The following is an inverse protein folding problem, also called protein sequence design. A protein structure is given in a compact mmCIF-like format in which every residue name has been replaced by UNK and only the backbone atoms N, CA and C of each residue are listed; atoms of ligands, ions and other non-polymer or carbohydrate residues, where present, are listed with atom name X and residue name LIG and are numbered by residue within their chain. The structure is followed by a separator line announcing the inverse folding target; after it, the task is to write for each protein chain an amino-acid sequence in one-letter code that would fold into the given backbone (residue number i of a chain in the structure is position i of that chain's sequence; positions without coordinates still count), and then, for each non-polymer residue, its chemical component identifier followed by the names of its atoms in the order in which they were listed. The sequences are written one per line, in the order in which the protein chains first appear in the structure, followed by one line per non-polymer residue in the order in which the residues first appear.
data_IF_406342608055
#
_entry.id   IF_406342608055
#
_cell.length_a   1.000
_cell.length_b   1.000
_cell.length_c   1.000
_cell.angle_alpha   90.00
_cell.angle_beta   90.00
_cell.angle_gamma   90.00
#
_symmetry.space_group_name_H-M   'P 1'
#
loop_
_entity.id
_entity.type
_entity.pdbx_description
1 polymer ?
#
# COMPACT_ATOMS: atom_id res chain seq x y z
N UNK A 1 -15.62 25.38 1.89
CA UNK A 1 -16.53 25.23 1.74
C UNK A 1 -16.73 23.90 0.61
N UNK A 2 -15.62 23.32 1.17
CA UNK A 2 -15.52 21.92 -0.06
C UNK A 2 -16.11 20.61 0.53
N UNK A 3 -16.36 20.68 1.76
CA UNK A 3 -16.85 19.12 2.55
C UNK A 3 -18.47 18.93 2.23
N UNK A 4 -18.67 20.17 1.93
CA UNK A 4 -20.68 19.26 2.32
C UNK A 4 -21.05 18.50 0.71
N UNK A 5 -20.58 18.85 -0.23
CA UNK A 5 -20.93 18.26 -0.95
C UNK A 5 -20.52 16.79 -1.17
N UNK A 6 -19.66 16.23 -0.95
CA UNK A 6 -19.03 15.03 -0.50
C UNK A 6 -20.12 14.38 0.17
N UNK A 7 -20.61 14.80 1.45
CA UNK A 7 -21.31 14.16 2.68
C UNK A 7 -22.45 13.95 1.62
N UNK A 8 -23.37 14.81 1.02
CA UNK A 8 -24.57 14.46 0.89
C UNK A 8 -24.55 13.40 -0.58
N UNK A 9 -23.23 13.05 -1.07
CA UNK A 9 -23.34 12.61 -2.15
C UNK A 9 -23.53 11.04 -1.53
N UNK A 10 -22.20 11.14 -0.68
CA UNK A 10 -21.98 9.23 0.34
C UNK A 10 -23.32 8.85 0.64
N UNK A 11 -24.17 9.64 1.26
CA UNK A 11 -25.63 9.39 1.57
C UNK A 11 -26.30 8.52 0.99
N UNK A 12 -26.26 9.29 -0.48
CA UNK A 12 -27.22 8.64 -1.42
C UNK A 12 -26.46 7.22 -2.36
N UNK A 13 -25.41 7.31 -2.04
CA UNK A 13 -24.74 6.25 -2.67
C UNK A 13 -24.77 4.90 -2.03
N UNK A 14 -24.90 5.33 -0.59
CA UNK A 14 -25.00 4.62 1.05
C UNK A 14 -26.66 3.88 1.29
N UNK A 15 -27.31 4.45 0.09
CA UNK A 15 -28.76 4.23 0.58
C UNK A 15 -28.97 2.27 0.79
N UNK A 16 -29.58 2.18 1.93
CA UNK A 16 -29.58 0.40 2.16
C UNK A 16 -30.34 -0.24 0.74
N UNK A 17 -31.42 0.46 0.68
CA UNK A 17 -32.60 0.28 -0.49
C UNK A 17 -31.87 0.55 -1.90
N UNK A 18 -32.06 -0.17 -2.75
CA UNK A 18 -31.36 -0.61 -4.19
C UNK A 18 -32.49 0.18 -5.04
N UNK A 19 -33.36 0.75 -5.08
CA UNK A 19 -34.60 1.37 -5.63
C UNK A 19 -34.22 2.99 -5.10
N UNK A 20 -33.91 3.01 -4.43
CA UNK A 20 -33.42 5.01 -3.73
C UNK A 20 -32.62 5.40 -4.36
N UNK A 21 -31.46 4.38 -4.26
CA UNK A 21 -29.87 4.45 -4.30
C UNK A 21 -29.65 4.97 -5.85
N UNK A 22 -28.83 6.12 -5.39
CA UNK A 22 -28.72 6.78 -6.75
C UNK A 22 -28.02 6.12 -7.27
N UNK A 23 -28.29 6.14 -8.79
CA UNK A 23 -27.99 5.88 -10.05
C UNK A 23 -26.31 6.49 -10.43
N UNK A 24 -25.42 5.88 -11.08
CA UNK A 24 -24.09 6.44 -11.20
C UNK A 24 -24.35 7.62 -12.36
N UNK A 25 -25.15 7.53 -13.39
CA UNK A 25 -25.54 8.84 -13.95
C UNK A 25 -26.13 9.49 -13.07
N UNK A 26 -26.62 9.84 -12.24
CA UNK A 26 -27.53 10.63 -11.19
C UNK A 26 -25.96 11.46 -10.82
N UNK A 27 -24.88 10.16 -10.54
CA UNK A 27 -23.67 11.13 -9.63
C UNK A 27 -22.73 11.73 -10.36
N UNK A 28 -23.05 11.39 -11.50
CA UNK A 28 -22.10 12.13 -12.57
C UNK A 28 -22.75 13.64 -13.30
N UNK A 29 -24.30 13.99 -12.79
CA UNK A 29 -24.89 14.57 -12.81
C UNK A 29 -24.15 15.63 -11.63
N UNK A 30 -24.32 15.03 -10.27
CA UNK A 30 -24.36 15.85 -9.22
C UNK A 30 -23.17 16.89 -8.69
N UNK A 31 -23.43 18.29 -8.09
CA UNK A 31 -22.32 19.14 -8.35
C UNK A 31 -20.93 18.81 -7.60
N UNK A 32 -21.18 17.45 -6.64
CA UNK A 32 -19.77 17.35 -6.09
C UNK A 32 -18.88 16.38 -6.99
N UNK A 33 -19.73 15.78 -7.95
CA UNK A 33 -18.82 15.46 -8.79
C UNK A 33 -18.42 15.87 -10.33
N UNK A 34 -18.99 16.47 -10.50
CA UNK A 34 -18.51 17.81 -11.46
C UNK A 34 -17.38 18.97 -11.25
N UNK A 35 -17.60 19.21 -10.56
CA UNK A 35 -16.47 20.25 -9.87
C UNK A 35 -15.15 20.01 -9.86
N UNK A 36 -14.29 20.15 -10.72
CA UNK A 36 -13.08 19.76 -11.51
C UNK A 36 -12.47 18.96 -12.31
N UNK A 37 -13.78 18.17 -12.33
CA UNK A 37 -14.16 17.06 -13.12
C UNK A 37 -13.18 16.86 -14.44
N UNK A 38 -11.92 16.70 -14.57
CA UNK A 38 -11.45 16.57 -16.04
C UNK A 38 -11.52 15.49 -16.24
N UNK A 39 -12.36 15.38 -17.81
CA UNK A 39 -12.01 13.97 -18.27
C UNK A 39 -11.63 13.85 -18.92
N UNK A 40 -10.32 12.79 -18.25
CA UNK A 40 -9.20 11.95 -19.05
C UNK A 40 -9.41 11.35 -19.86
N UNK A 41 -9.62 12.17 -21.33
CA UNK A 41 -10.24 11.41 -22.56
C UNK A 41 -8.40 10.47 -23.43
N UNK A 42 -7.41 10.40 -22.41
CA UNK A 42 -6.75 9.85 -22.76
C UNK A 42 -6.84 8.32 -21.56
N UNK A 43 -7.43 8.41 -21.04
CA UNK A 43 -7.61 7.44 -19.93
C UNK A 43 -8.80 6.73 -20.84
N UNK A 44 -8.60 5.57 -21.55
CA UNK A 44 -8.99 4.36 -21.83
C UNK A 44 -9.45 3.94 -20.87
N UNK A 45 -10.47 4.12 -20.28
CA UNK A 45 -11.33 2.73 -19.22
C UNK A 45 -10.84 1.50 -19.24
N UNK A 46 -9.86 0.73 -18.34
CA UNK A 46 -9.49 -0.36 -18.26
C UNK A 46 -10.53 -1.75 -19.09
N UNK A 47 -10.48 -2.38 -19.93
CA UNK A 47 -11.28 -2.97 -20.93
C UNK A 47 -12.08 -3.92 -19.64
N UNK A 48 -13.47 -3.74 -19.97
CA UNK A 48 -14.15 -4.56 -18.62
C UNK A 48 -14.41 -5.98 -18.74
N UNK A 49 -14.20 -6.77 -19.67
CA UNK A 49 -13.87 -7.98 -19.82
C UNK A 49 -11.88 -7.95 -20.10
N UNK A 50 -11.99 -8.98 -18.80
CA UNK A 50 -10.26 -9.45 -19.02
C UNK A 50 -9.67 -9.77 -20.31
N UNK A 51 -8.80 -9.67 -20.88
CA UNK A 51 -8.16 -10.48 -21.93
C UNK A 51 -7.53 -11.74 -21.21
N UNK A 52 -7.07 -12.50 -22.70
CA UNK A 52 -6.54 -13.78 -22.37
C UNK A 52 -4.97 -13.57 -21.46
N UNK A 53 -4.64 -12.64 -21.86
CA UNK A 53 -3.65 -12.08 -21.40
C UNK A 53 -3.38 -11.21 -19.89
N UNK A 54 -4.61 -10.91 -19.55
CA UNK A 54 -4.77 -10.02 -18.34
C UNK A 54 -4.92 -11.29 -17.45
N UNK A 55 -5.85 -12.71 -17.71
CA UNK A 55 -5.92 -13.38 -17.19
C UNK A 55 -5.10 -14.58 -17.31
N UNK A 56 -3.74 -14.65 -18.34
CA UNK A 56 -2.29 -15.13 -18.10
C UNK A 56 -1.64 -14.33 -16.90
N UNK A 57 -1.67 -12.95 -17.13
CA UNK A 57 -0.81 -12.63 -15.86
C UNK A 57 -1.61 -12.26 -14.47
N UNK A 58 -2.65 -12.42 -14.34
CA UNK A 58 -3.04 -13.26 -12.99
C UNK A 58 -2.98 -14.27 -12.86
N UNK A 59 -2.87 -15.60 -13.42
CA UNK A 59 -2.24 -16.47 -13.18
C UNK A 59 -0.27 -16.59 -12.79
N UNK A 60 0.08 -15.56 -13.45
CA UNK A 60 1.54 -16.04 -13.25
C UNK A 60 1.64 -15.47 -12.24
N UNK A 61 1.07 -14.10 -11.58
CA UNK A 61 1.41 -13.38 -10.64
C UNK A 61 1.29 -14.22 -9.21
N UNK A 62 0.00 -14.79 -9.18
CA UNK A 62 -0.23 -16.41 -8.41
C UNK A 62 0.50 -17.57 -8.29
N UNK A 63 0.96 -17.86 -9.50
CA UNK A 63 2.11 -19.15 -10.19
C UNK A 63 3.99 -18.51 -9.26
N UNK A 64 3.73 -17.38 -9.80
CA UNK A 64 5.06 -17.13 -9.34
C UNK A 64 5.23 -16.48 -7.86
N UNK A 65 4.22 -16.53 -7.40
CA UNK A 65 3.57 -16.08 -5.82
C UNK A 65 4.02 -17.51 -5.34
N UNK A 66 2.91 -18.24 -5.57
CA UNK A 66 3.28 -19.73 -5.19
C UNK A 66 4.87 -20.44 -5.56
N UNK A 67 5.35 -20.67 -6.91
CA UNK A 67 6.77 -20.66 -7.51
C UNK A 67 7.65 -20.53 -6.29
N UNK A 68 7.21 -18.93 -5.90
CA UNK A 68 8.37 -18.78 -5.22
C UNK A 68 8.49 -19.14 -3.91
N UNK A 69 7.06 -19.03 -2.84
CA UNK A 69 6.69 -19.82 -1.97
C UNK A 69 6.96 -21.47 -1.88
N UNK A 70 7.09 -21.87 -2.89
CA UNK A 70 7.47 -23.59 -2.72
C UNK A 70 9.32 -23.34 -3.25
N UNK A 71 8.84 -22.81 -3.63
CA UNK A 71 11.14 -22.50 -4.21
C UNK A 71 11.77 -21.96 -3.07
N UNK A 72 11.22 -20.88 -2.04
CA UNK A 72 11.56 -20.62 -0.66
C UNK A 72 11.25 -21.97 0.01
N UNK A 73 10.29 -22.98 -0.10
CA UNK A 73 10.45 -24.22 0.88
C UNK A 73 10.78 -24.89 0.29
N UNK A 74 11.48 -25.13 -0.61
CA UNK A 74 12.74 -25.76 -1.00
C UNK A 74 14.32 -26.18 -0.69
N UNK A 75 14.19 -24.18 -0.54
CA UNK A 75 15.81 -23.96 -0.64
C UNK A 75 16.30 -24.12 0.69
N UNK A 76 15.73 -24.62 1.69
CA UNK A 76 15.93 -24.78 3.33
C UNK A 76 16.78 -26.06 3.50
N UNK A 77 17.89 -26.59 2.58
CA UNK A 77 18.80 -27.37 2.49
C UNK A 77 19.90 -26.79 1.65
N UNK A 78 20.06 -25.72 0.99
CA UNK A 78 21.34 -24.98 0.32
C UNK A 78 21.60 -23.70 1.20
N UNK A 79 22.89 -24.00 2.04
CA UNK A 79 23.88 -23.26 2.50
C UNK A 79 24.19 -21.83 1.69
N UNK A 80 23.43 -20.78 1.30
CA UNK A 80 24.16 -19.38 0.91
C UNK A 80 22.84 -18.29 0.49
N UNK A 81 22.04 -17.74 1.65
CA UNK A 81 20.88 -16.92 1.59
C UNK A 81 20.17 -16.21 1.07
N UNK A 82 19.77 -16.42 -0.45
CA UNK A 82 19.52 -15.21 -0.88
C UNK A 82 18.44 -14.53 0.15
N UNK A 83 18.73 -13.59 0.57
CA UNK A 83 17.28 -13.14 1.35
C UNK A 83 16.03 -12.71 0.62
N UNK A 84 15.23 -13.43 1.61
CA UNK A 84 13.79 -13.33 1.10
C UNK A 84 13.11 -12.27 1.57
N UNK A 85 12.99 -12.15 -0.43
CA UNK A 85 12.33 -10.82 -0.90
C UNK A 85 11.14 -10.83 0.50
N UNK A 86 10.96 -9.41 1.19
CA UNK A 86 9.87 -9.68 1.95
C UNK A 86 8.45 -8.92 1.18
N UNK A 87 7.88 -9.60 0.91
CA UNK A 87 6.31 -9.11 0.47
C UNK A 87 5.82 -8.66 1.31
N UNK A 88 5.46 -7.27 1.65
CA UNK A 88 4.66 -6.65 2.42
C UNK A 88 3.61 -6.60 1.87
N UNK A 89 2.24 -7.24 2.72
CA UNK A 89 0.95 -7.23 2.30
C UNK A 89 0.10 -5.90 2.93
N UNK A 90 -1.16 -5.46 2.45
CA UNK A 90 -1.41 -4.28 3.12
C UNK A 90 -1.88 -4.34 4.74
N UNK A 91 -2.34 -5.44 5.35
CA UNK A 91 -2.35 -5.82 6.77
C UNK A 91 -0.94 -5.45 6.93
N UNK A 92 0.29 -6.43 6.69
CA UNK A 92 1.56 -5.90 7.10
C UNK A 92 2.16 -4.16 6.94
N UNK A 93 2.00 -3.64 6.53
CA UNK A 93 1.73 -1.97 6.18
C UNK A 93 0.81 -1.16 7.08
N UNK A 94 -0.25 -1.63 7.13
CA UNK A 94 -1.52 -1.30 8.33
C UNK A 94 -0.99 -1.70 9.82
N UNK A 95 -0.53 -2.53 9.63
CA UNK A 95 -0.02 -2.90 11.40
C UNK A 95 1.48 -2.27 11.47
N UNK A 96 2.14 -1.66 10.81
CA UNK A 96 3.03 -0.77 11.18
C UNK A 96 2.82 0.60 11.19
N UNK A 97 1.37 0.88 11.21
CA UNK A 97 1.19 2.61 11.01
C UNK A 97 1.09 2.88 12.99
N UNK A 98 1.59 3.84 12.82
CA UNK A 98 1.56 4.64 14.45
C UNK A 98 0.28 4.94 15.04
N UNK A 99 -1.00 5.06 14.07
CA UNK A 99 -2.11 5.04 14.37
C UNK A 99 -2.69 3.76 14.73
N UNK A 100 -2.32 2.87 14.67
CA UNK A 100 -2.52 1.79 15.72
C UNK A 100 -1.68 1.10 16.89
N UNK A 101 -0.42 2.12 17.26
CA UNK A 101 -0.08 1.74 18.10
C UNK A 101 -0.53 2.42 19.22
N UNK A 102 -0.87 1.44 20.31
CA UNK A 102 -1.58 2.13 21.61
C UNK A 102 -0.61 1.60 22.55
N UNK A 103 0.71 1.46 22.67
CA UNK A 103 2.01 1.87 23.52
C UNK A 103 2.11 3.04 24.44
N UNK A 104 1.36 3.95 23.41
CA UNK A 104 1.18 5.27 24.68
C UNK A 104 0.21 5.28 25.49
N UNK A 105 -0.33 4.47 25.41
CA UNK A 105 -1.50 4.29 27.06
C UNK A 105 -0.67 3.60 28.09
N UNK A 106 0.46 2.67 28.10
CA UNK A 106 1.36 2.28 29.15
C UNK A 106 2.50 2.29 28.90
N UNK A 107 3.04 3.92 28.70
CA UNK A 107 4.44 3.68 28.56
C UNK A 107 4.29 4.95 30.01
N UNK A 108 5.20 5.07 30.89
CA UNK A 108 5.09 5.59 32.13
C UNK A 108 6.35 6.83 31.99
N UNK A 109 7.58 6.42 30.54
CA UNK A 109 8.73 7.11 30.43
C UNK A 109 8.67 8.04 29.00
N UNK A 110 8.77 9.17 29.45
CA UNK A 110 8.88 10.84 28.15
C UNK A 110 9.71 10.27 27.07
N UNK A 111 10.41 8.94 27.15
CA UNK A 111 11.73 8.72 25.49
C UNK A 111 10.57 8.17 24.66
N UNK A 112 9.71 8.83 24.27
CA UNK A 112 8.79 8.48 22.97
C UNK A 112 9.48 8.69 21.67
N UNK A 113 10.43 7.72 21.31
CA UNK A 113 11.42 7.52 20.48
C UNK A 113 10.34 7.12 19.00
N UNK A 114 9.69 8.28 18.78
CA UNK A 114 8.89 8.56 17.41
C UNK A 114 9.72 7.06 16.01
N UNK A 115 9.39 6.25 16.00
CA UNK A 115 9.65 5.40 14.92
C UNK A 115 9.40 6.63 13.27
N UNK A 116 10.01 6.47 13.31
CA UNK A 116 10.58 7.12 11.59
C UNK A 116 10.66 6.32 10.79
N UNK A 117 9.95 5.96 9.91
CA UNK A 117 10.32 4.74 8.74
C UNK A 117 10.04 5.69 7.22
N UNK A 118 10.88 4.98 6.02
CA UNK A 118 11.32 5.05 5.02
C UNK A 118 11.10 3.71 4.45
N UNK A 119 10.90 4.15 3.16
CA UNK A 119 10.80 3.23 1.84
C UNK A 119 11.79 3.88 0.74
N UNK A 120 12.36 2.41 0.72
CA UNK A 120 13.91 2.31 -0.64
C UNK A 120 13.03 1.25 -1.58
N UNK A 121 13.85 1.52 -2.93
CA UNK A 121 14.54 0.43 -3.83
C UNK A 121 16.01 -0.19 -3.76
N UNK A 122 16.29 0.56 -3.31
CA UNK A 122 17.61 -0.30 -3.08
C UNK A 122 18.01 -1.27 -2.09
N UNK A 123 18.51 -2.23 -2.71
CA UNK A 123 18.97 -3.56 -1.88
C UNK A 123 19.12 -3.31 -0.45
N UNK A 124 19.27 -4.15 0.96
CA UNK A 124 19.37 -4.39 1.95
C UNK A 124 21.43 -4.42 2.29
N UNK A 125 22.06 -4.64 1.74
CA UNK A 125 23.65 -4.37 1.73
C UNK A 125 23.68 -3.13 0.81
N UNK A 126 23.07 -2.36 0.29
CA UNK A 126 23.52 -1.05 -0.37
C UNK A 126 23.43 -0.15 1.17
N UNK A 127 22.04 0.45 1.54
CA UNK A 127 21.57 0.94 2.72
C UNK A 127 22.21 0.44 4.27
N UNK A 128 22.66 -0.93 4.39
CA UNK A 128 24.07 -1.02 5.46
C UNK A 128 25.45 -0.20 5.38
N UNK A 129 25.52 -0.40 4.07
CA UNK A 129 26.94 -0.09 3.30
C UNK A 129 27.16 1.41 3.56
N UNK A 130 25.59 2.35 2.99
CA UNK A 130 25.70 3.49 3.40
C UNK A 130 25.75 4.37 4.73
N UNK A 131 24.79 3.37 5.45
CA UNK A 131 24.55 3.97 7.23
C UNK A 131 26.36 3.53 8.12
N UNK A 132 26.61 2.80 7.24
CA UNK A 132 28.77 2.17 8.01
C UNK A 132 29.22 3.59 7.54
N UNK A 133 29.01 3.92 6.51
CA UNK A 133 29.95 5.38 5.29
C UNK A 133 29.28 6.39 6.45
N UNK A 134 28.08 6.42 6.85
CA UNK A 134 27.90 7.91 7.79
C UNK A 134 28.46 7.65 9.14
N UNK A 135 28.44 6.42 9.67
CA UNK A 135 28.88 6.55 11.30
C UNK A 135 30.81 6.90 11.07
N UNK A 136 31.03 7.12 10.25
CA UNK A 136 32.22 6.88 10.03
C UNK A 136 33.11 8.15 9.59
N UNK A 137 31.54 8.95 9.18
CA UNK A 137 32.03 10.31 8.57
C UNK A 137 32.31 11.35 10.48
N UNK A 138 30.89 10.96 10.99
CA UNK A 138 30.59 11.73 12.16
C UNK A 138 31.49 11.54 13.21
N UNK A 139 31.86 10.11 13.43
CA UNK A 139 32.84 9.82 14.05
C UNK A 139 32.20 9.95 15.47
N UNK A 140 31.29 9.86 15.62
CA UNK A 140 30.20 9.62 17.10
C UNK A 140 29.43 8.42 17.18
N UNK A 141 29.49 7.46 16.47
CA UNK A 141 28.56 6.62 16.64
C UNK A 141 29.60 5.08 16.33
N UNK A 142 29.01 4.03 17.24
CA UNK A 142 30.11 2.90 16.70
C UNK A 142 28.63 1.69 16.77
N UNK A 143 29.15 1.32 15.58
CA UNK A 143 27.88 0.23 15.30
C UNK A 143 28.51 -1.49 16.19
#
# INVERSE_FOLDING_TARGET
MVLFGCEKACYRMLDPNPRTRISVVKIMQSSWFIKDYVQNEAAQLPRMSPTEEDISNVQHAFTFSWYSYLKDSLMWNTEENPKKLYHFNAFDLISLSSGFHISGLFKNDKNDKRLVRFTTRKPPPTIVSMLKAITLLDGGFKV
#
